data_IF_293180199074
#
_entry.id   IF_293180199074
#
_cell.length_a   1.000
_cell.length_b   1.000
_cell.length_c   1.000
_cell.angle_alpha   90.00
_cell.angle_beta   90.00
_cell.angle_gamma   90.00
#
_symmetry.space_group_name_H-M   'P 1'
#
loop_
_entity.id
_entity.type
_entity.pdbx_description
1 polymer ?
#
# COMPACT_ATOMS: atom_id res chain seq x y z
N UNK A 1 3.95 -4.99 51.20
CA UNK A 1 3.16 -6.23 50.24
C UNK A 1 2.90 -5.17 49.27
N UNK A 2 1.96 -3.59 49.69
CA UNK A 2 1.75 -2.43 48.71
C UNK A 2 2.99 -2.33 47.74
N UNK A 3 3.97 -1.82 48.15
CA UNK A 3 4.98 -1.64 47.62
C UNK A 3 6.09 -3.08 46.76
N UNK A 4 5.96 -3.97 47.26
CA UNK A 4 6.38 -5.42 46.28
C UNK A 4 5.55 -5.37 44.86
N UNK A 5 4.13 -5.76 45.39
CA UNK A 5 2.78 -4.90 44.23
C UNK A 5 3.39 -3.72 42.83
N UNK A 6 4.00 -2.76 43.70
CA UNK A 6 3.85 -1.81 42.68
C UNK A 6 5.14 -2.13 41.74
N UNK A 7 6.36 -2.30 42.32
CA UNK A 7 7.45 -2.91 42.18
C UNK A 7 7.23 -3.84 40.61
N UNK A 8 6.04 -4.85 41.02
CA UNK A 8 6.41 -5.93 40.04
C UNK A 8 5.09 -5.51 38.51
N UNK A 9 4.17 -4.41 38.98
CA UNK A 9 3.48 -3.46 37.98
C UNK A 9 4.88 -2.46 37.02
N UNK A 10 5.94 -1.90 37.77
CA UNK A 10 6.56 -1.07 37.33
C UNK A 10 7.64 -2.23 36.33
N UNK A 11 8.41 -3.29 37.02
CA UNK A 11 8.97 -4.15 35.95
C UNK A 11 7.94 -4.68 34.69
N UNK A 12 7.21 -5.26 34.90
CA UNK A 12 6.17 -5.68 33.93
C UNK A 12 6.08 -4.47 33.00
N UNK A 13 5.86 -3.43 33.12
CA UNK A 13 5.75 -2.06 32.35
C UNK A 13 6.82 -1.56 31.53
N UNK A 14 8.34 -1.66 32.05
CA UNK A 14 9.58 -1.90 31.67
C UNK A 14 9.73 -2.85 30.54
N UNK A 15 9.36 -3.86 30.73
CA UNK A 15 9.55 -5.10 30.01
C UNK A 15 8.80 -4.37 28.42
N UNK A 16 7.55 -4.06 28.81
CA UNK A 16 6.74 -3.72 27.21
C UNK A 16 7.05 -2.96 27.06
N UNK A 17 7.20 -1.39 27.81
CA UNK A 17 8.25 -0.40 26.89
C UNK A 17 9.46 -0.64 25.88
N UNK A 18 10.18 -1.72 26.64
CA UNK A 18 11.12 -2.56 25.75
C UNK A 18 10.51 -3.16 24.30
N UNK A 19 9.13 -3.16 24.25
CA UNK A 19 8.45 -3.97 23.12
C UNK A 19 8.56 -5.79 23.48
N UNK A 20 8.36 -6.19 24.78
CA UNK A 20 8.33 -7.83 25.32
C UNK A 20 7.11 -7.83 25.99
N UNK A 21 6.48 -8.86 25.70
CA UNK A 21 5.60 -9.52 27.08
C UNK A 21 6.39 -10.36 27.59
N UNK A 22 6.36 -9.77 28.95
CA UNK A 22 7.16 -10.41 30.43
C UNK A 22 5.71 -10.40 31.75
N UNK A 23 5.81 -11.59 32.02
CA UNK A 23 5.10 -11.50 33.70
C UNK A 23 6.47 -11.28 34.69
N UNK A 24 5.99 -10.44 35.72
CA UNK A 24 6.98 -10.62 36.89
C UNK A 24 6.13 -11.47 38.14
N UNK A 25 7.30 -12.58 38.41
CA UNK A 25 6.65 -13.77 39.41
C UNK A 25 6.98 -13.38 40.67
N UNK A 26 6.40 -13.11 41.70
CA UNK A 26 7.30 -12.86 43.16
C UNK A 26 7.21 -14.40 43.35
N UNK A 27 8.55 -15.71 43.50
CA UNK A 27 8.69 -16.80 44.26
C UNK A 27 8.56 -16.51 45.75
N UNK A 28 8.33 -18.06 46.40
CA UNK A 28 8.34 -18.18 47.46
C UNK A 28 9.33 -18.34 48.37
N UNK A 29 10.22 -17.05 48.92
CA UNK A 29 11.31 -17.05 49.43
C UNK A 29 11.40 -16.55 50.93
N UNK A 30 12.46 -16.95 51.23
CA UNK A 30 12.88 -16.32 52.67
C UNK A 30 13.19 -14.88 52.19
N UNK A 31 12.74 -13.90 53.30
CA UNK A 31 13.15 -12.72 52.79
C UNK A 31 13.66 -12.02 54.42
N UNK A 32 14.21 -12.84 55.46
CA UNK A 32 14.86 -12.46 56.44
C UNK A 32 16.09 -11.52 56.71
N UNK A 33 16.67 -12.01 55.41
CA UNK A 33 18.33 -11.14 54.67
C UNK A 33 17.53 -9.65 54.49
N UNK A 34 16.22 -9.23 53.99
CA UNK A 34 16.11 -8.30 53.40
C UNK A 34 15.75 -8.15 52.03
N UNK A 35 16.26 -9.15 51.39
CA UNK A 35 16.65 -9.60 49.92
C UNK A 35 15.12 -10.09 49.72
N UNK A 36 14.73 -9.25 48.22
CA UNK A 36 13.46 -9.71 47.65
C UNK A 36 13.94 -10.13 46.35
N UNK A 37 13.98 -11.37 45.72
CA UNK A 37 13.96 -12.03 44.37
C UNK A 37 12.67 -11.70 43.27
N UNK A 38 12.94 -11.03 42.63
CA UNK A 38 11.86 -10.97 41.68
C UNK A 38 11.93 -12.15 40.04
N UNK A 39 11.09 -12.64 39.40
CA UNK A 39 11.40 -13.69 38.23
C UNK A 39 10.92 -13.00 37.63
N UNK A 40 11.56 -12.57 36.70
CA UNK A 40 10.66 -12.04 35.05
C UNK A 40 11.09 -13.13 34.31
N UNK A 41 9.05 -13.81 33.85
CA UNK A 41 9.09 -14.94 32.86
C UNK A 41 8.47 -13.94 31.53
N UNK A 42 9.50 -14.08 30.56
CA UNK A 42 9.44 -13.29 29.27
C UNK A 42 8.30 -14.86 28.06
N UNK A 43 7.58 -14.25 28.15
CA UNK A 43 6.12 -14.87 27.71
C UNK A 43 6.68 -15.29 26.19
N UNK A 44 6.46 -16.58 25.25
CA UNK A 44 6.96 -17.39 24.57
C UNK A 44 5.55 -17.75 23.25
N UNK A 45 5.58 -17.69 22.18
CA UNK A 45 4.17 -17.56 20.96
C UNK A 45 4.05 -19.43 21.31
N UNK A 46 2.95 -19.41 21.83
CA UNK A 46 2.11 -20.37 21.52
C UNK A 46 1.37 -21.27 20.06
N UNK A 47 0.69 -19.63 19.66
CA UNK A 47 -0.27 -20.26 18.76
C UNK A 47 -0.88 -18.86 18.14
N UNK A 48 -0.62 -19.04 16.79
CA UNK A 48 -1.80 -17.93 16.31
C UNK A 48 -3.02 -18.28 15.68
N UNK A 49 -3.99 -17.45 16.03
CA UNK A 49 -5.76 -18.10 15.53
C UNK A 49 -5.90 -16.75 14.70
N UNK A 50 -6.54 -16.79 13.81
CA UNK A 50 -7.33 -15.81 13.31
C UNK A 50 -8.59 -15.93 13.28
N UNK A 51 -9.09 -14.97 13.59
CA UNK A 51 -10.67 -14.73 13.98
C UNK A 51 -10.95 -14.32 12.25
N UNK A 52 -11.34 -14.74 12.00
CA UNK A 52 -12.10 -14.46 10.75
C UNK A 52 -13.93 -14.13 11.08
N UNK A 53 -14.15 -12.38 10.24
CA UNK A 53 -15.60 -12.55 9.83
C UNK A 53 -16.40 -13.38 9.01
N UNK A 54 -17.69 -13.76 8.76
CA UNK A 54 -18.63 -14.57 7.99
C UNK A 54 -18.09 -14.24 6.35
N UNK A 55 -18.16 -13.09 6.00
CA UNK A 55 -17.71 -12.75 4.61
C UNK A 55 -15.82 -12.61 4.55
N UNK A 56 -15.39 -13.13 4.10
CA UNK A 56 -13.81 -13.87 4.11
C UNK A 56 -13.69 -13.37 2.62
N UNK A 57 -12.61 -12.51 2.02
CA UNK A 57 -12.17 -12.22 0.48
C UNK A 57 -10.76 -12.94 0.58
N UNK A 58 -9.79 -13.28 1.83
CA UNK A 58 -8.69 -13.69 1.88
C UNK A 58 -8.88 -14.99 2.75
N UNK A 59 -7.78 -15.65 3.05
CA UNK A 59 -7.87 -17.15 3.52
C UNK A 59 -7.09 -16.69 4.57
N UNK A 60 -7.42 -17.63 5.42
CA UNK A 60 -7.09 -17.49 6.94
C UNK A 60 -5.16 -18.13 6.68
N UNK A 61 -5.00 -19.39 6.20
CA UNK A 61 -3.49 -19.74 5.52
C UNK A 61 -2.82 -18.70 4.96
N UNK A 62 -3.12 -17.82 4.19
CA UNK A 62 -2.53 -16.82 3.77
C UNK A 62 -2.18 -15.60 4.61
N UNK A 63 -3.40 -15.51 5.16
CA UNK A 63 -2.65 -14.42 6.23
C UNK A 63 -1.98 -14.77 7.51
N UNK A 64 -1.61 -15.65 8.15
CA UNK A 64 -1.01 -16.71 8.78
C UNK A 64 0.43 -16.64 8.10
N UNK A 65 0.50 -16.16 7.17
CA UNK A 65 1.76 -16.67 6.36
C UNK A 65 2.77 -15.60 6.57
N UNK A 66 1.87 -14.28 6.81
CA UNK A 66 2.10 -12.78 7.33
C UNK A 66 2.98 -12.96 8.50
N UNK A 67 2.53 -13.73 9.35
CA UNK A 67 3.04 -13.71 11.07
C UNK A 67 4.34 -15.08 10.54
N UNK A 68 5.63 -14.27 10.59
CA UNK A 68 7.06 -14.75 11.06
C UNK A 68 7.32 -14.55 12.27
N UNK A 69 7.46 -15.06 13.38
CA UNK A 69 8.47 -15.12 14.73
C UNK A 69 9.63 -15.73 14.49
N UNK A 70 10.50 -14.47 14.40
CA UNK A 70 11.80 -15.28 14.33
C UNK A 70 12.26 -15.68 15.94
N UNK A 71 11.69 -14.52 16.32
CA UNK A 71 11.97 -15.32 18.15
C UNK A 71 11.14 -16.43 18.88
N UNK A 72 11.94 -17.04 19.97
CA UNK A 72 11.05 -17.71 20.79
C UNK A 72 10.36 -16.90 21.81
N UNK A 73 10.79 -15.93 21.64
CA UNK A 73 10.17 -14.49 23.15
C UNK A 73 9.68 -13.32 22.37
N UNK A 74 8.17 -13.82 22.66
CA UNK A 74 7.15 -12.78 22.19
C UNK A 74 7.47 -11.38 22.19
N UNK A 75 7.93 -10.58 21.22
CA UNK A 75 8.02 -9.18 20.67
C UNK A 75 6.97 -8.20 20.01
N UNK A 76 6.33 -7.52 20.68
CA UNK A 76 5.54 -6.53 20.55
C UNK A 76 5.30 -5.92 19.07
N UNK A 77 7.01 -5.20 19.07
CA UNK A 77 7.31 -4.74 17.87
C UNK A 77 6.90 -5.35 16.82
N UNK A 78 7.49 -7.24 16.63
CA UNK A 78 7.42 -7.90 15.57
C UNK A 78 6.10 -8.35 15.29
N UNK A 79 5.29 -7.79 16.27
CA UNK A 79 3.43 -8.60 15.87
C UNK A 79 3.35 -7.19 15.66
N UNK A 80 3.14 -5.61 15.77
CA UNK A 80 3.08 -4.60 15.36
C UNK A 80 3.30 -4.20 14.15
N UNK A 81 4.70 -4.82 13.61
CA UNK A 81 5.33 -4.98 11.83
C UNK A 81 4.43 -5.72 11.26
N UNK A 82 3.77 -7.12 11.54
CA UNK A 82 3.14 -8.18 11.26
C UNK A 82 1.64 -7.58 10.86
N UNK A 83 0.97 -6.88 11.61
CA UNK A 83 -0.57 -6.26 11.90
C UNK A 83 0.00 -5.21 10.78
N UNK A 84 0.75 -4.51 10.75
CA UNK A 84 0.85 -3.21 9.48
C UNK A 84 0.93 -3.53 8.42
N UNK A 85 1.71 -5.17 8.48
CA UNK A 85 1.75 -5.33 6.47
C UNK A 85 0.19 -6.02 6.22
N UNK A 86 -0.24 -6.76 6.93
CA UNK A 86 -1.84 -7.08 7.02
C UNK A 86 -2.96 -6.12 6.84
N UNK A 87 -2.57 -4.86 7.24
CA UNK A 87 -3.15 -3.58 7.21
C UNK A 87 -2.64 -3.10 5.61
N UNK A 88 -1.52 -3.14 5.11
CA UNK A 88 -1.17 -3.07 3.73
C UNK A 88 -2.30 -3.07 2.87
N UNK A 89 -3.13 -4.84 3.04
CA UNK A 89 -3.71 -5.50 1.88
C UNK A 89 -5.26 -5.13 1.44
N UNK A 90 -5.35 -4.79 0.43
CA UNK A 90 -6.81 -4.14 0.13
C UNK A 90 -7.89 -4.51 0.74
N UNK A 91 -8.69 -3.96 1.06
CA UNK A 91 -10.01 -4.38 2.09
C UNK A 91 -10.03 -5.15 3.02
N UNK A 92 -8.75 -5.15 4.02
CA UNK A 92 -8.75 -5.93 5.19
C UNK A 92 -8.34 -4.83 6.12
N UNK A 93 -8.94 -4.99 7.69
CA UNK A 93 -8.29 -3.65 8.98
C UNK A 93 -8.31 -5.20 9.73
N UNK A 94 -7.18 -5.26 10.38
CA UNK A 94 -6.47 -6.22 11.37
C UNK A 94 -6.34 -5.48 12.35
N UNK A 95 -6.67 -6.59 13.51
CA UNK A 95 -6.06 -5.95 14.98
C UNK A 95 -5.61 -7.68 15.85
N UNK A 96 -4.16 -7.39 16.39
CA UNK A 96 -3.77 -7.92 17.24
C UNK A 96 -4.08 -8.09 18.65
N UNK A 97 -4.79 -9.14 19.07
CA UNK A 97 -5.07 -9.43 20.75
C UNK A 97 -4.17 -10.29 21.37
N UNK A 98 -3.48 -10.04 22.24
CA UNK A 98 -3.16 -11.47 23.04
C UNK A 98 -3.95 -12.23 23.97
N UNK A 99 -3.90 -13.32 24.34
CA UNK A 99 -4.51 -14.27 25.16
C UNK A 99 -3.32 -14.91 26.15
N UNK A 100 -3.85 -15.42 27.22
CA UNK A 100 -3.32 -16.73 28.25
C UNK A 100 -2.83 -17.57 27.38
N UNK A 101 -1.77 -18.15 27.08
CA UNK A 101 -1.06 -19.82 26.71
C UNK A 101 -2.32 -20.86 28.14
N UNK A 102 -1.94 -22.07 27.10
CA UNK A 102 -2.48 -22.83 28.19
C UNK A 102 -1.98 -24.03 28.81
N UNK A 103 -0.62 -22.86 28.90
CA UNK A 103 0.52 -23.49 30.39
C UNK A 103 1.38 -22.05 30.76
N UNK A 104 1.77 -21.78 31.46
CA UNK A 104 2.84 -20.87 32.39
C UNK A 104 4.11 -20.27 30.95
N UNK A 105 4.40 -19.11 30.86
CA UNK A 105 5.06 -19.13 29.75
C UNK A 105 4.70 -18.85 28.53
N UNK A 106 3.53 -19.16 28.57
CA UNK A 106 2.90 -19.79 26.62
C UNK A 106 1.81 -18.06 26.76
N UNK A 107 1.77 -17.32 25.35
CA UNK A 107 0.44 -16.57 25.20
C UNK A 107 0.35 -16.69 23.51
N UNK A 108 -0.63 -16.87 23.66
CA UNK A 108 -1.39 -17.12 21.93
C UNK A 108 -1.95 -15.87 21.29
N UNK A 109 -1.43 -15.22 20.42
CA UNK A 109 -2.49 -14.02 19.94
C UNK A 109 -3.44 -14.62 18.96
N UNK A 110 -4.61 -13.96 19.15
CA UNK A 110 -5.62 -13.53 18.19
C UNK A 110 -5.71 -12.60 17.14
N UNK A 111 -5.92 -13.13 15.79
CA UNK A 111 -5.64 -11.83 14.95
C UNK A 111 -7.47 -11.29 14.50
N UNK A 112 -7.61 -10.54 14.98
CA UNK A 112 -8.93 -10.11 14.61
C UNK A 112 -9.03 -9.17 13.27
N UNK A 113 -10.02 -9.88 12.00
CA UNK A 113 -9.76 -9.75 10.65
C UNK A 113 -11.32 -8.37 10.63
N UNK A 114 -10.99 -7.41 9.83
CA UNK A 114 -12.62 -6.87 9.36
C UNK A 114 -12.46 -6.64 8.13
N UNK A 115 -13.29 -7.23 7.40
CA UNK A 115 -13.09 -6.69 5.85
C UNK A 115 -14.05 -5.70 5.61
N UNK A 116 -13.42 -4.95 4.79
CA UNK A 116 -13.95 -3.73 4.22
C UNK A 116 -15.25 -4.07 2.69
N UNK A 117 -15.25 -3.00 2.24
CA UNK A 117 -15.94 -3.26 0.78
C UNK A 117 -14.88 -3.77 0.31
N UNK A 118 -15.82 -5.21 -0.76
CA UNK A 118 -14.90 -5.29 -1.84
C UNK A 118 -14.87 -4.96 -2.42
N UNK A 119 -15.88 -3.85 -3.57
CA UNK A 119 -16.48 -3.18 -4.24
C UNK A 119 -16.13 -1.99 -3.91
N UNK A 120 -15.63 -0.62 -4.50
CA UNK A 120 -15.51 0.72 -4.38
C UNK A 120 -15.82 1.41 -5.83
N UNK A 121 -16.79 2.23 -5.76
CA UNK A 121 -17.08 2.67 -7.51
C UNK A 121 -16.97 4.27 -6.80
N UNK A 122 -16.77 5.22 -8.08
CA UNK A 122 -17.16 6.40 -7.81
C UNK A 122 -17.43 6.74 -9.48
N UNK A 123 -18.28 7.95 -9.78
CA UNK A 123 -18.79 8.59 -11.11
C UNK A 123 -18.68 9.70 -10.71
N UNK A 124 -18.11 10.40 -11.47
CA UNK A 124 -17.51 12.00 -11.25
C UNK A 124 -18.20 12.99 -13.15
N UNK A 125 -18.52 13.97 -12.76
CA UNK A 125 -18.67 14.34 -14.29
C UNK A 125 -18.33 16.31 -13.78
N UNK A 126 -17.43 16.61 -14.43
CA UNK A 126 -17.45 18.08 -14.15
C UNK A 126 -17.07 18.97 -15.73
N UNK A 127 -17.10 20.05 -15.56
CA UNK A 127 -16.52 20.77 -16.50
C UNK A 127 -15.22 21.33 -16.93
N UNK A 128 -14.16 20.32 -16.25
CA UNK A 128 -12.11 21.24 -16.07
C UNK A 128 -11.73 20.73 -17.48
N UNK A 129 -12.47 20.42 -18.37
CA UNK A 129 -11.87 19.58 -19.46
C UNK A 129 -11.06 20.18 -20.33
N UNK A 130 -10.60 19.92 -21.47
CA UNK A 130 -10.32 21.28 -22.68
C UNK A 130 -11.30 21.73 -23.19
N UNK A 131 -11.10 22.94 -23.86
CA UNK A 131 -11.91 23.57 -24.87
C UNK A 131 -11.66 22.54 -26.33
N UNK A 132 -10.85 22.18 -26.51
CA UNK A 132 -9.81 21.60 -27.62
C UNK A 132 -10.48 20.38 -27.81
N UNK A 133 -10.56 19.71 -26.27
CA UNK A 133 -11.15 17.92 -26.83
C UNK A 133 -12.60 17.98 -25.99
N UNK A 134 -13.13 18.98 -25.78
CA UNK A 134 -14.56 18.94 -24.76
C UNK A 134 -14.42 19.19 -23.25
N UNK A 135 -15.09 20.56 -22.66
CA UNK A 135 -14.51 20.92 -20.94
C UNK A 135 -15.74 19.79 -20.30
N UNK A 136 -16.66 19.35 -21.06
CA UNK A 136 -17.52 18.57 -20.17
C UNK A 136 -16.92 16.98 -20.12
N UNK A 137 -16.68 16.56 -18.87
CA UNK A 137 -15.76 15.44 -18.70
C UNK A 137 -16.81 14.17 -17.86
N UNK A 138 -16.80 12.98 -17.90
CA UNK A 138 -17.18 12.17 -17.37
C UNK A 138 -16.13 11.39 -17.06
N UNK A 139 -15.87 11.28 -15.69
CA UNK A 139 -14.92 9.80 -15.56
C UNK A 139 -15.64 8.67 -14.40
N UNK A 140 -15.25 7.82 -14.52
CA UNK A 140 -16.03 6.21 -13.64
C UNK A 140 -14.63 5.70 -13.15
N UNK A 141 -14.40 5.17 -11.77
CA UNK A 141 -13.75 4.47 -11.21
C UNK A 141 -14.53 3.46 -10.34
N UNK A 142 -13.52 2.32 -10.92
CA UNK A 142 -14.26 0.99 -10.07
C UNK A 142 -12.64 0.58 -9.54
N UNK A 143 -13.16 0.10 -8.10
CA UNK A 143 -12.10 -1.09 -7.62
C UNK A 143 -12.75 -2.46 -7.06
N UNK A 144 -11.86 -3.30 -7.04
CA UNK A 144 -12.47 -4.85 -6.95
C UNK A 144 -11.23 -5.08 -5.87
N UNK A 145 -11.34 -5.18 -4.30
CA UNK A 145 -10.39 -5.88 -3.25
C UNK A 145 -10.65 -7.50 -3.58
N UNK A 146 -9.70 -8.01 -3.37
CA UNK A 146 -8.91 -9.19 -3.44
C UNK A 146 -9.78 -10.10 -4.31
N UNK A 147 -9.83 -9.75 -6.06
CA UNK A 147 -10.32 -10.03 -6.92
C UNK A 147 -9.92 -11.90 -7.31
N UNK A 148 -8.60 -12.06 -6.61
CA UNK A 148 -7.98 -13.59 -6.68
C UNK A 148 -8.15 -14.13 -4.95
N UNK A 149 -8.58 -13.82 -3.92
CA UNK A 149 -8.35 -13.55 -2.41
C UNK A 149 -7.19 -13.59 -2.30
N UNK A 150 -5.92 -13.04 -2.56
CA UNK A 150 -5.16 -13.10 -2.35
C UNK A 150 -4.09 -11.71 -1.82
N UNK A 151 -4.97 -10.91 -1.26
CA UNK A 151 -4.19 -9.64 -0.84
C UNK A 151 -4.46 -8.69 -1.76
N UNK A 152 -4.86 -9.13 -3.24
CA UNK A 152 -4.28 -8.27 -4.58
C UNK A 152 -5.77 -7.30 -5.03
N UNK A 153 -5.24 -6.39 -5.86
CA UNK A 153 -6.12 -5.04 -6.48
C UNK A 153 -6.68 -5.20 -7.79
N UNK A 154 -7.75 -5.15 -8.39
CA UNK A 154 -8.24 -4.51 -9.55
C UNK A 154 -9.13 -3.11 -9.64
N UNK A 155 -8.32 -2.59 -10.42
CA UNK A 155 -9.10 -0.94 -10.39
C UNK A 155 -9.00 -0.85 -11.81
N UNK A 156 -9.87 -0.26 -12.27
CA UNK A 156 -10.55 0.20 -13.67
C UNK A 156 -10.90 1.94 -13.58
N UNK A 157 -10.46 2.72 -14.49
CA UNK A 157 -10.11 3.74 -14.85
C UNK A 157 -11.19 4.05 -16.38
N UNK A 158 -12.14 4.78 -16.18
CA UNK A 158 -12.60 5.09 -17.50
C UNK A 158 -13.09 6.72 -17.83
N UNK A 159 -12.33 7.94 -18.38
CA UNK A 159 -12.85 9.03 -18.66
C UNK A 159 -13.07 9.37 -20.18
N UNK A 160 -14.25 10.33 -20.42
CA UNK A 160 -14.52 10.52 -21.95
C UNK A 160 -15.24 11.86 -21.77
N UNK A 161 -14.74 12.56 -22.71
CA UNK A 161 -15.20 13.98 -22.92
C UNK A 161 -15.40 14.06 -24.26
N UNK A 162 -15.79 14.99 -25.16
CA UNK A 162 -16.22 15.11 -26.65
C UNK A 162 -15.51 14.25 -27.36
N UNK A 163 -14.76 15.20 -26.87
CA UNK A 163 -12.99 14.56 -28.24
C UNK A 163 -11.77 13.64 -27.14
N UNK A 164 -12.24 13.27 -26.29
CA UNK A 164 -11.28 12.00 -25.53
C UNK A 164 -12.04 10.91 -24.74
N UNK A 165 -11.89 10.20 -25.03
CA UNK A 165 -11.92 8.76 -24.63
C UNK A 165 -10.23 7.93 -24.28
N UNK A 166 -10.77 7.75 -22.62
CA UNK A 166 -9.52 7.18 -21.95
C UNK A 166 -9.90 5.56 -21.29
N UNK A 167 -9.00 5.06 -21.05
CA UNK A 167 -9.28 3.57 -20.31
C UNK A 167 -7.51 3.73 -19.39
N UNK A 168 -8.25 2.86 -18.26
CA UNK A 168 -6.82 2.76 -17.44
C UNK A 168 -7.53 1.18 -16.48
N UNK A 169 -6.50 0.20 -16.85
CA UNK A 169 -6.43 -0.71 -15.96
C UNK A 169 -5.24 -0.84 -15.51
N UNK A 170 -5.71 -1.11 -13.85
CA UNK A 170 -4.25 -1.42 -12.78
C UNK A 170 -4.76 -2.62 -12.07
N UNK A 171 -3.64 -3.42 -12.15
CA UNK A 171 -3.78 -4.87 -11.34
C UNK A 171 -2.57 -4.77 -10.65
N UNK A 172 -2.77 -5.17 -9.12
CA UNK A 172 -1.62 -5.28 -7.99
C UNK A 172 -1.86 -6.42 -7.11
N UNK A 173 -0.88 -6.92 -7.02
CA UNK A 173 -0.84 -8.24 -6.39
C UNK A 173 0.50 -8.31 -5.05
N UNK A 174 0.53 -8.98 -3.61
CA UNK A 174 1.73 -8.82 -3.21
C UNK A 174 2.29 -10.20 -3.65
N UNK A 175 3.51 -9.66 -3.57
CA UNK A 175 4.50 -10.86 -3.45
C UNK A 175 5.60 -11.20 -3.01
N UNK A 176 5.67 -12.77 -2.47
CA UNK A 176 5.51 -13.31 -0.84
C UNK A 176 4.70 -12.39 0.36
N UNK A 177 5.56 -12.51 1.58
CA UNK A 177 5.03 -11.90 2.78
C UNK A 177 5.81 -11.15 3.49
N UNK A 178 6.21 -10.22 3.03
CA UNK A 178 7.34 -9.25 3.36
C UNK A 178 7.09 -7.85 2.96
N UNK A 179 5.74 -7.57 2.68
CA UNK A 179 5.03 -6.26 1.88
C UNK A 179 5.63 -5.95 0.34
N UNK A 180 6.24 -6.56 -0.17
CA UNK A 180 6.67 -6.20 -0.99
C UNK A 180 5.35 -6.57 -1.74
N UNK A 181 4.62 -5.58 -3.18
CA UNK A 181 3.41 -5.68 -4.08
C UNK A 181 4.22 -4.90 -5.53
N UNK A 182 3.39 -6.00 -6.48
CA UNK A 182 3.88 -5.87 -7.91
C UNK A 182 2.37 -5.68 -8.53
N UNK A 183 3.14 -4.84 -9.74
CA UNK A 183 1.59 -4.39 -10.51
C UNK A 183 1.95 -4.46 -12.20
N UNK A 184 0.95 -4.54 -12.73
CA UNK A 184 0.82 -3.58 -13.95
C UNK A 184 -0.29 -2.92 -14.46
N UNK A 185 0.17 -2.06 -15.09
CA UNK A 185 -0.88 -1.12 -15.87
C UNK A 185 -0.72 -1.01 -17.08
N UNK A 186 -2.07 -0.85 -17.73
CA UNK A 186 -2.32 -0.25 -19.25
C UNK A 186 -3.36 0.48 -19.14
N UNK A 187 -2.80 1.44 -20.20
CA UNK A 187 -3.63 2.39 -20.74
C UNK A 187 -3.84 2.72 -22.09
N UNK A 188 -4.62 3.20 -22.40
CA UNK A 188 -4.80 3.89 -23.75
C UNK A 188 -5.73 4.98 -23.63
N UNK A 189 -5.19 6.26 -24.47
CA UNK A 189 -6.07 7.70 -24.85
C UNK A 189 -6.31 7.68 -26.36
N UNK A 190 -7.68 7.76 -26.76
CA UNK A 190 -7.80 8.63 -27.87
C UNK A 190 -8.04 9.58 -27.94
N UNK A 191 -7.75 10.78 -28.38
CA UNK A 191 -8.06 12.21 -28.67
C UNK A 191 -8.47 12.65 -29.98
N UNK A 192 -9.20 13.58 -30.39
CA UNK A 192 -9.14 14.83 -31.35
C UNK A 192 -9.80 15.63 -31.08
N UNK A 193 -9.34 16.62 -31.75
CA UNK A 193 -9.32 18.28 -31.50
C UNK A 193 -10.87 18.57 -32.05
N UNK A 194 -11.69 19.34 -31.46
CA UNK A 194 -13.19 19.17 -31.80
C UNK A 194 -13.75 20.67 -32.38
N UNK A 195 -12.45 22.22 -32.17
CA UNK A 195 -12.95 23.22 -32.03
C UNK A 195 -12.71 23.70 -33.86
N UNK A 196 -13.47 24.15 -34.77
CA UNK A 196 -14.22 24.18 -35.21
C UNK A 196 -12.48 25.09 -36.42
N UNK A 197 -11.74 26.17 -35.75
CA UNK A 197 -10.54 26.69 -36.36
C UNK A 197 -9.38 25.65 -36.99
N UNK A 198 -10.49 24.14 -36.18
CA UNK A 198 -9.10 22.64 -36.72
C UNK A 198 -9.79 21.95 -37.57
N UNK A 199 -11.29 22.55 -38.23
CA UNK A 199 -12.03 21.40 -39.07
C UNK A 199 -11.26 20.90 -40.73
N UNK A 200 -10.19 22.47 -40.69
CA UNK A 200 -9.35 21.63 -42.19
C UNK A 200 -8.43 20.57 -41.98
N UNK A 201 -7.79 20.33 -40.75
CA UNK A 201 -6.57 19.82 -40.04
C UNK A 201 -7.12 18.44 -39.68
N UNK A 202 -8.15 18.61 -38.62
CA UNK A 202 -8.44 17.60 -38.12
C UNK A 202 -7.64 16.79 -37.00
N UNK A 203 -6.92 17.47 -35.90
CA UNK A 203 -5.51 16.74 -35.23
C UNK A 203 -6.68 15.30 -34.45
N UNK A 204 -5.86 14.40 -34.23
CA UNK A 204 -6.62 13.40 -33.85
C UNK A 204 -5.13 12.43 -33.53
N UNK A 205 -5.18 11.73 -32.60
CA UNK A 205 -3.96 10.86 -32.00
C UNK A 205 -4.40 9.81 -30.82
N UNK A 206 -3.71 8.79 -30.75
CA UNK A 206 -4.00 7.85 -29.94
C UNK A 206 -2.37 7.46 -28.95
N UNK A 207 -2.60 7.19 -27.55
CA UNK A 207 -1.25 7.46 -26.84
C UNK A 207 -1.95 5.64 -26.24
N UNK A 208 -1.02 4.61 -26.22
CA UNK A 208 -1.19 3.27 -25.25
C UNK A 208 0.26 3.48 -24.54
N UNK A 209 -0.12 3.04 -23.25
CA UNK A 209 0.93 2.70 -22.22
C UNK A 209 1.11 1.32 -21.75
N UNK A 210 2.10 0.36 -21.57
CA UNK A 210 2.25 -0.74 -20.65
C UNK A 210 3.12 0.01 -19.20
N UNK A 211 2.88 -0.78 -17.80
CA UNK A 211 3.47 -0.68 -17.04
C UNK A 211 4.03 -1.43 -16.36
N UNK A 212 4.95 -1.92 -15.68
CA UNK A 212 5.28 -2.81 -14.56
C UNK A 212 5.43 -2.05 -13.66
N UNK A 213 5.04 -1.80 -12.04
CA UNK A 213 5.42 -1.47 -10.60
C UNK A 213 5.59 -2.38 -9.58
N UNK A 214 6.34 -1.85 -8.90
CA UNK A 214 6.63 -2.40 -7.45
C UNK A 214 6.43 -1.29 -6.64
N UNK A 215 6.18 -1.87 -5.40
CA UNK A 215 5.95 -1.27 -4.09
C UNK A 215 6.38 -2.08 -2.83
N UNK A 216 7.52 -1.14 -2.04
CA UNK A 216 7.79 -2.01 -1.08
C UNK A 216 8.30 -1.23 0.12
N UNK A 217 7.23 -1.37 1.61
CA UNK A 217 7.28 -1.08 2.70
C UNK A 217 8.93 -0.75 3.37
N UNK A 218 9.52 -0.06 3.44
CA UNK A 218 10.77 -0.13 4.69
C UNK A 218 10.36 0.12 5.88
N UNK A 219 9.51 1.31 5.99
CA UNK A 219 9.29 1.54 7.30
C UNK A 219 7.34 1.33 7.77
N UNK A 220 6.94 1.08 8.42
CA UNK A 220 5.99 0.72 8.56
C UNK A 220 5.44 1.14 10.39
N UNK A 221 4.37 2.31 10.79
CA UNK A 221 3.84 2.29 11.89
C UNK A 221 2.84 2.70 11.93
N UNK A 222 1.97 2.92 13.20
CA UNK A 222 0.82 3.82 13.48
C UNK A 222 1.20 5.31 12.85
N UNK A 223 2.10 5.89 12.84
CA UNK A 223 1.90 7.26 12.55
C UNK A 223 2.93 7.59 11.20
N UNK A 224 3.68 6.62 10.68
CA UNK A 224 4.44 6.45 9.61
C UNK A 224 4.52 5.92 8.46
N UNK A 225 4.62 6.17 7.43
CA UNK A 225 4.63 4.91 6.57
C UNK A 225 6.10 5.41 5.67
N UNK A 226 6.68 4.46 4.99
CA UNK A 226 8.08 4.81 4.29
C UNK A 226 7.73 3.89 2.96
N UNK A 227 7.85 4.11 1.75
CA UNK A 227 7.89 3.43 0.39
C UNK A 227 9.02 3.32 0.04
N UNK A 228 9.82 2.22 -1.03
CA UNK A 228 10.11 2.39 -2.03
C UNK A 228 9.37 1.69 -3.30
N UNK A 229 9.45 3.08 -4.37
CA UNK A 229 8.46 2.49 -5.30
C UNK A 229 9.49 2.18 -6.48
N UNK A 230 9.42 1.24 -7.46
CA UNK A 230 10.06 1.06 -8.61
C UNK A 230 8.65 1.16 -10.14
N UNK A 231 9.21 1.87 -11.30
CA UNK A 231 8.00 1.73 -12.31
C UNK A 231 9.10 1.34 -13.45
N UNK A 232 8.90 0.52 -14.43
CA UNK A 232 9.17 0.82 -15.88
C UNK A 232 7.65 0.58 -16.32
N UNK A 233 7.65 1.89 -17.78
CA UNK A 233 6.88 2.02 -18.43
C UNK A 233 7.34 2.50 -19.88
N UNK A 234 6.46 1.88 -20.52
CA UNK A 234 6.57 1.86 -22.28
C UNK A 234 5.52 2.22 -22.75
N UNK A 235 5.50 3.49 -23.56
CA UNK A 235 4.14 4.24 -24.02
C UNK A 235 4.50 4.67 -25.54
N UNK A 236 3.57 4.24 -26.64
CA UNK A 236 3.40 4.43 -27.45
C UNK A 236 2.73 5.97 -28.06
N UNK A 237 2.83 6.59 -28.92
CA UNK A 237 2.38 8.05 -29.53
C UNK A 237 1.68 7.53 -30.82
N UNK A 238 0.90 7.83 -31.28
CA UNK A 238 0.32 8.57 -32.54
C UNK A 238 -0.57 9.30 -32.66
N UNK A 239 0.06 10.43 -33.34
CA UNK A 239 -0.84 11.46 -33.96
C UNK A 239 -0.98 11.80 -35.90
N UNK A 240 -1.81 12.16 -35.88
CA UNK A 240 -2.39 12.57 -37.63
C UNK A 240 -3.16 13.98 -37.57
N UNK A 241 -3.37 14.62 -38.63
CA UNK A 241 -3.77 15.25 -39.63
C UNK A 241 -4.36 15.00 -40.82
N UNK A 242 -5.72 15.93 -41.08
CA UNK A 242 -5.77 15.20 -42.47
C UNK A 242 -4.66 15.34 -43.24
N UNK A 243 -3.90 16.08 -43.53
CA UNK A 243 -2.35 15.44 -44.50
C UNK A 243 -1.53 14.59 -43.77
N UNK A 244 -2.11 13.66 -43.08
CA UNK A 244 -1.32 12.45 -42.67
C UNK A 244 -0.89 12.22 -41.44
N UNK A 245 0.12 11.59 -40.91
CA UNK A 245 0.69 11.10 -39.89
C UNK A 245 1.85 12.31 -39.35
N UNK A 246 2.11 13.22 -38.40
CA UNK A 246 2.76 13.98 -37.78
C UNK A 246 3.82 13.08 -36.37
N UNK A 247 3.44 12.93 -36.35
CA UNK A 247 4.37 11.67 -35.32
C UNK A 247 4.34 10.37 -35.05
N UNK A 248 4.88 9.61 -35.17
CA UNK A 248 4.54 8.11 -34.77
C UNK A 248 6.05 7.45 -33.52
N UNK A 249 5.44 7.57 -32.22
CA UNK A 249 7.27 7.31 -31.50
C UNK A 249 7.12 6.89 -30.08
N UNK A 250 7.91 6.08 -29.68
CA UNK A 250 7.65 5.47 -28.20
C UNK A 250 8.78 5.92 -27.37
N UNK A 251 8.62 5.72 -25.84
CA UNK A 251 9.16 6.04 -24.84
C UNK A 251 9.37 5.15 -24.17
N UNK A 252 10.69 5.29 -23.31
CA UNK A 252 10.67 3.92 -22.20
C UNK A 252 11.40 4.77 -21.33
N UNK A 253 10.52 4.38 -19.61
CA UNK A 253 10.61 5.43 -18.53
C UNK A 253 11.10 4.30 -17.49
N UNK A 254 12.38 4.82 -16.73
CA UNK A 254 12.42 4.23 -15.49
C UNK A 254 12.19 4.86 -14.38
N UNK A 255 11.57 5.52 -13.49
CA UNK A 255 11.34 5.35 -12.35
C UNK A 255 10.85 4.83 -10.90
N UNK A 256 12.31 5.75 -10.26
CA UNK A 256 12.81 5.31 -8.82
C UNK A 256 12.14 6.21 -8.02
N UNK A 257 11.55 5.91 -7.02
CA UNK A 257 10.70 6.72 -5.90
C UNK A 257 10.60 6.52 -4.25
N UNK A 258 10.89 7.30 -3.83
CA UNK A 258 10.28 7.22 -2.00
C UNK A 258 9.61 7.92 -1.97
N UNK A 259 8.58 7.52 -1.22
CA UNK A 259 7.62 8.07 -0.61
C UNK A 259 7.35 8.08 1.04
N UNK A 260 6.88 9.07 1.68
CA UNK A 260 7.12 8.89 3.03
C UNK A 260 5.52 9.83 3.79
N UNK A 261 4.68 9.20 4.57
CA UNK A 261 3.90 9.98 5.18
C UNK A 261 3.54 9.91 6.47
N UNK A 262 3.68 10.85 7.22
CA UNK A 262 3.74 11.00 8.45
C UNK A 262 3.01 11.93 9.72
N UNK A 263 2.15 11.16 10.53
CA UNK A 263 1.23 12.31 11.39
C UNK A 263 2.65 12.84 12.25
N UNK A 264 3.03 14.10 11.89
CA UNK A 264 3.57 14.90 12.74
C UNK A 264 2.70 16.05 14.33
N UNK A 265 3.78 16.68 14.56
CA UNK A 265 2.88 17.45 15.80
C UNK A 265 3.72 18.97 16.03
N UNK A 266 4.04 19.52 14.93
CA UNK A 266 4.90 20.33 14.21
C UNK A 266 3.59 21.98 14.01
N UNK A 267 2.71 21.38 13.89
CA UNK A 267 2.01 22.48 13.68
C UNK A 267 0.53 22.34 14.71
N UNK A 268 0.79 22.46 16.26
CA UNK A 268 0.05 22.74 17.30
C UNK A 268 -1.28 21.57 17.50
N UNK A 269 -1.77 21.14 16.17
CA UNK A 269 -3.13 20.16 16.31
C UNK A 269 -2.30 18.78 15.73
N UNK A 270 -1.32 18.75 15.12
CA UNK A 270 -0.75 17.46 14.37
C UNK A 270 -1.08 17.84 13.05
N UNK A 271 -0.15 17.44 12.07
CA UNK A 271 -0.26 17.46 10.69
C UNK A 271 -0.09 16.07 10.21
N UNK A 272 -0.47 15.93 8.79
CA UNK A 272 -0.15 14.86 7.83
C UNK A 272 0.78 15.61 7.09
N UNK A 273 2.48 14.84 7.02
CA UNK A 273 3.19 15.18 6.34
C UNK A 273 3.40 14.44 4.78
N UNK A 274 3.29 14.49 3.83
CA UNK A 274 3.47 13.95 2.51
C UNK A 274 5.17 14.24 2.10
N UNK A 275 5.87 13.27 1.76
CA UNK A 275 7.06 13.61 1.52
C UNK A 275 7.48 12.56 -0.34
N UNK A 276 7.63 13.27 -1.09
CA UNK A 276 8.00 12.37 -2.49
C UNK A 276 9.73 12.60 -3.14
N UNK A 277 10.25 11.72 -3.41
CA UNK A 277 11.34 11.97 -4.32
C UNK A 277 11.24 11.18 -5.54
N UNK A 278 11.24 11.69 -6.83
CA UNK A 278 10.94 10.75 -8.04
C UNK A 278 12.29 10.72 -8.67
N UNK A 279 13.14 10.08 -9.25
CA UNK A 279 13.92 10.09 -10.35
C UNK A 279 13.57 8.99 -11.25
N UNK A 280 12.98 9.93 -12.34
CA UNK A 280 12.98 9.15 -13.64
C UNK A 280 14.20 9.44 -14.71
N UNK A 281 14.80 8.05 -15.30
CA UNK A 281 15.28 8.33 -16.06
C UNK A 281 14.34 7.49 -17.74
N UNK A 282 14.15 8.10 -18.70
CA UNK A 282 13.44 7.92 -19.99
C UNK A 282 14.33 7.96 -21.21
N UNK A 283 14.05 7.15 -21.97
CA UNK A 283 14.19 7.77 -23.85
C UNK A 283 13.19 7.61 -24.90
N UNK A 284 13.33 8.11 -25.76
CA UNK A 284 12.69 8.40 -26.74
C UNK A 284 12.99 7.46 -28.17
N UNK A 285 12.04 7.65 -28.65
CA UNK A 285 12.61 6.59 -29.65
C UNK A 285 11.49 7.23 -30.95
N UNK A 286 12.19 7.87 -32.07
CA UNK A 286 11.60 8.98 -32.94
C UNK A 286 12.01 8.18 -34.44
N UNK A 287 12.54 6.88 -34.39
CA UNK A 287 12.99 6.34 -35.47
C UNK A 287 11.43 6.11 -36.19
N UNK A 288 11.47 6.35 -37.94
CA UNK A 288 10.73 6.27 -38.71
C UNK A 288 9.48 7.43 -38.43
N UNK A 289 9.88 7.95 -37.10
CA UNK A 289 8.59 9.27 -37.64
C UNK A 289 8.88 10.13 -38.32
N UNK A 290 7.73 10.74 -38.90
CA UNK A 290 7.90 12.02 -39.34
C UNK A 290 8.86 13.42 -39.15
N UNK A 291 8.67 13.57 -37.65
CA UNK A 291 9.48 14.47 -37.00
C UNK A 291 10.51 13.78 -36.34
N UNK A 292 11.44 12.81 -36.91
CA UNK A 292 12.48 12.13 -36.77
C UNK A 292 13.67 13.41 -36.80
N UNK A 293 13.68 14.03 -37.77
CA UNK A 293 14.56 14.75 -38.36
C UNK A 293 14.50 16.24 -37.37
N UNK A 294 13.54 16.54 -36.24
CA UNK A 294 13.73 17.41 -35.73
C UNK A 294 14.25 17.34 -34.17
N UNK A 295 14.70 15.87 -33.74
CA UNK A 295 15.47 15.44 -32.92
C UNK A 295 16.72 15.74 -32.84
N UNK A 296 17.23 16.87 -32.20
CA UNK A 296 18.67 16.69 -32.33
C UNK A 296 19.45 17.42 -30.88
#
# INVERSE_FOLDING_TARGET
ISTIRSLNAELANYYRQQGYVAQVILPDQDITEGIVTMQVVEAELEDIEIALQEKNYINAETLKKFFKTKSKTLSLKEIDDQIFLINELPGISAKATLRPGSVPKKTGIIIQTKYEKRFVSSVSYDNYGSRSTGAHRGMATFVMNNPLSRGDQLSLTALKSEGVNFGLVNYEMPFGFDGLRVGFKFSSLDYEVILDEFDSTKPEGRSTAYAINTRYPVYLSQNAKTYLKAEYENKSFFNETTAGTTSDYDTDAIDLAVESNFVDTLLFYGAITELSATYTKGEVNLSGSPNEASDK
#
